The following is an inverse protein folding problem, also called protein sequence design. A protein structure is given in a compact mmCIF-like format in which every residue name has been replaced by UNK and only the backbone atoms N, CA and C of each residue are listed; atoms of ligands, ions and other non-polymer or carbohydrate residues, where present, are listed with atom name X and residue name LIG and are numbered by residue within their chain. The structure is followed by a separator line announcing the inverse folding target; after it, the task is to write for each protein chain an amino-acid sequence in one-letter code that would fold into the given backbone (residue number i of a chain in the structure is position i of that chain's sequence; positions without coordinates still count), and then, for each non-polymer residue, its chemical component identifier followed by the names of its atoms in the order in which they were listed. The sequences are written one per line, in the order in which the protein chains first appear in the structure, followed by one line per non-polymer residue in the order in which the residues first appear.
data_IF_909253910629
#
_entry.id   IF_909253910629
#
_cell.length_a   1.000
_cell.length_b   1.000
_cell.length_c   1.000
_cell.angle_alpha   90.00
_cell.angle_beta   90.00
_cell.angle_gamma   90.00
#
_symmetry.space_group_name_H-M   'P 1'
#
loop_
_entity.id
_entity.type
_entity.pdbx_description
1 polymer ?
#
# COMPACT_ATOMS: atom_id res chain seq x y z
N UNK A 1 -31.27 7.34 -8.34
CA UNK A 1 -29.87 7.32 -9.69
C UNK A 1 -28.72 6.03 -9.31
N UNK A 2 -28.95 5.25 -10.11
CA UNK A 2 -27.77 4.15 -9.73
C UNK A 2 -26.37 4.43 -10.40
N UNK A 3 -25.29 4.19 -9.93
CA UNK A 3 -24.15 4.21 -10.86
C UNK A 3 -23.10 3.09 -10.98
N UNK A 4 -22.83 2.65 -12.10
CA UNK A 4 -22.55 1.19 -12.45
C UNK A 4 -21.04 0.80 -11.80
N UNK A 5 -21.12 0.08 -11.05
CA UNK A 5 -19.57 -0.78 -10.22
C UNK A 5 -19.15 -0.87 -11.58
N UNK A 6 -17.72 -0.79 -11.89
CA UNK A 6 -16.79 -1.23 -12.87
C UNK A 6 -16.05 -2.44 -12.25
N UNK A 7 -16.26 -3.88 -12.27
CA UNK A 7 -15.26 -4.77 -11.91
C UNK A 7 -13.60 -4.27 -11.89
N UNK A 8 -13.05 -4.79 -10.32
CA UNK A 8 -11.99 -5.04 -10.45
C UNK A 8 -11.29 -6.20 -10.29
N UNK A 9 -10.54 -6.99 -10.50
CA UNK A 9 -9.69 -7.81 -10.44
C UNK A 9 -8.44 -7.07 -9.72
N UNK A 10 -8.00 -7.79 -8.39
CA UNK A 10 -6.92 -8.13 -7.79
C UNK A 10 -6.29 -8.78 -8.33
N UNK A 11 -4.71 -8.41 -8.55
CA UNK A 11 -4.06 -9.88 -9.09
C UNK A 11 -3.47 -10.70 -7.88
N UNK A 12 -4.09 -12.07 -7.20
CA UNK A 12 -2.94 -12.98 -6.29
C UNK A 12 -1.61 -12.57 -6.57
N UNK A 13 -0.62 -12.13 -5.65
CA UNK A 13 1.00 -12.23 -5.80
C UNK A 13 1.53 -13.62 -5.06
N UNK A 14 1.75 -14.33 -5.95
CA UNK A 14 2.53 -15.73 -6.10
C UNK A 14 3.59 -15.29 -5.66
N UNK A 15 3.84 -15.56 -4.10
CA UNK A 15 4.77 -15.53 -3.35
C UNK A 15 5.76 -16.89 -3.86
N UNK A 16 6.36 -16.77 -3.91
CA UNK A 16 7.51 -17.88 -4.20
C UNK A 16 8.19 -18.52 -3.07
N UNK A 17 7.86 -20.07 -2.30
CA UNK A 17 8.54 -20.86 -1.37
C UNK A 17 10.02 -19.90 -1.14
N UNK A 18 11.11 -19.58 -1.82
CA UNK A 18 12.20 -19.25 -1.73
C UNK A 18 12.27 -17.68 -1.29
N UNK A 19 11.22 -16.97 -1.64
CA UNK A 19 11.18 -15.60 -1.10
C UNK A 19 10.64 -15.71 0.54
N UNK A 20 10.26 -16.59 1.00
CA UNK A 20 9.38 -16.88 2.11
C UNK A 20 10.65 -17.41 3.36
N UNK A 21 11.09 -18.61 3.26
CA UNK A 21 12.46 -19.31 3.10
C UNK A 21 13.55 -18.52 3.84
N UNK A 22 13.97 -17.71 2.95
CA UNK A 22 14.98 -16.30 3.10
C UNK A 22 14.51 -15.52 4.37
N UNK A 23 13.28 -15.41 5.22
CA UNK A 23 12.92 -14.63 5.84
C UNK A 23 12.63 -15.53 6.67
N UNK A 24 12.89 -16.55 7.49
CA UNK A 24 13.38 -17.51 8.34
C UNK A 24 11.59 -18.09 8.77
N UNK A 25 11.01 -17.89 7.56
CA UNK A 25 9.25 -18.94 7.79
C UNK A 25 9.56 -20.36 7.50
N UNK A 26 9.41 -21.33 8.50
CA UNK A 26 9.32 -22.81 8.55
C UNK A 26 8.81 -23.09 7.95
N UNK A 27 9.08 -24.01 7.26
CA UNK A 27 7.79 -24.95 6.44
C UNK A 27 7.06 -25.30 7.40
N UNK A 28 6.81 -25.28 8.64
CA UNK A 28 5.83 -25.40 9.40
C UNK A 28 4.38 -24.80 9.41
N UNK A 29 5.15 -23.13 9.30
CA UNK A 29 4.07 -22.04 8.88
C UNK A 29 3.51 -22.07 7.96
N UNK A 30 4.16 -22.56 6.58
CA UNK A 30 4.05 -22.19 5.15
C UNK A 30 2.34 -23.47 5.12
N UNK A 31 2.92 -24.47 6.19
CA UNK A 31 1.86 -25.84 6.05
C UNK A 31 0.34 -24.81 6.41
N UNK A 32 0.25 -24.06 7.44
CA UNK A 32 -0.07 -23.60 8.48
C UNK A 32 -1.01 -22.88 7.39
N UNK A 33 -0.58 -22.13 6.53
CA UNK A 33 -1.27 -20.60 5.55
C UNK A 33 -1.43 -21.34 4.43
N UNK A 34 -1.17 -22.75 3.90
CA UNK A 34 -1.53 -23.36 3.23
C UNK A 34 -3.26 -23.17 2.54
N UNK A 35 -4.32 -23.41 3.37
CA UNK A 35 -5.47 -23.16 3.56
C UNK A 35 -6.32 -22.09 3.01
N UNK A 36 -5.87 -21.05 3.34
CA UNK A 36 -5.54 -19.26 2.93
C UNK A 36 -5.04 -18.84 2.31
N UNK A 37 -4.29 -19.55 1.30
CA UNK A 37 -3.75 -18.85 0.30
C UNK A 37 -4.48 -19.45 -1.09
N UNK A 38 -4.69 -20.71 -1.12
CA UNK A 38 -5.33 -21.70 -2.11
C UNK A 38 -7.19 -21.44 -2.34
N UNK A 39 -8.12 -20.94 -2.83
CA UNK A 39 -9.61 -20.82 -2.73
C UNK A 39 -10.12 -22.87 -2.62
N UNK A 40 -10.60 -22.55 -2.64
CA UNK A 40 -11.26 -24.28 -2.61
C UNK A 40 -11.52 -24.71 -3.81
N UNK A 41 -11.09 -25.96 -3.89
CA UNK A 41 -11.34 -26.77 -5.17
C UNK A 41 -13.08 -26.72 -5.48
N UNK A 42 -13.22 -25.76 -6.31
CA UNK A 42 -14.46 -25.90 -7.25
C UNK A 42 -15.04 -26.86 -7.52
N UNK A 43 -16.49 -27.27 -7.10
CA UNK A 43 -16.97 -28.52 -7.07
C UNK A 43 -17.83 -28.33 -8.61
N UNK A 44 -17.14 -29.01 -9.92
CA UNK A 44 -17.97 -29.20 -10.88
C UNK A 44 -19.20 -29.56 -10.90
N UNK A 45 -20.20 -28.70 -11.49
CA UNK A 45 -21.08 -28.54 -11.80
C UNK A 45 -21.22 -28.10 -13.31
N UNK A 46 -22.59 -28.76 -13.92
CA UNK A 46 -22.25 -28.80 -14.94
C UNK A 46 -22.46 -27.77 -16.08
N UNK A 47 -21.88 -27.70 -17.23
CA UNK A 47 -22.58 -26.37 -18.29
C UNK A 47 -23.49 -26.84 -18.84
N UNK A 48 -24.46 -26.04 -18.59
CA UNK A 48 -25.92 -25.83 -19.44
C UNK A 48 -25.84 -24.24 -19.94
N UNK A 49 -25.34 -24.16 -21.41
CA UNK A 49 -25.41 -23.05 -22.19
C UNK A 49 -26.65 -22.37 -22.09
N UNK A 50 -26.41 -21.08 -22.70
CA UNK A 50 -27.53 -20.19 -23.39
C UNK A 50 -26.68 -18.43 -22.51
N UNK A 51 -25.80 -18.26 -23.26
CA UNK A 51 -25.89 -17.18 -24.71
C UNK A 51 -27.08 -16.05 -24.29
N UNK A 52 -27.10 -14.92 -24.53
CA UNK A 52 -26.16 -13.90 -25.47
C UNK A 52 -25.48 -12.26 -24.58
N UNK A 53 -24.69 -11.52 -25.09
CA UNK A 53 -23.79 -11.93 -26.74
C UNK A 53 -22.73 -11.03 -26.39
N UNK A 54 -21.87 -11.53 -27.41
CA UNK A 54 -20.06 -10.16 -27.27
C UNK A 54 -19.89 -10.47 -28.92
N UNK A 55 -19.77 -9.29 -29.41
CA UNK A 55 -19.71 -8.82 -31.01
C UNK A 55 -18.02 -9.29 -30.99
N UNK A 56 -17.81 -10.43 -32.27
CA UNK A 56 -16.25 -10.70 -32.49
C UNK A 56 -16.50 -9.76 -33.35
N UNK A 57 -15.22 -9.21 -33.58
CA UNK A 57 -14.76 -9.05 -34.85
C UNK A 57 -13.11 -9.46 -35.47
N UNK A 58 -12.59 -9.90 -36.55
CA UNK A 58 -12.35 -10.66 -36.65
C UNK A 58 -10.29 -10.90 -36.93
N UNK A 59 -9.80 -12.16 -36.88
CA UNK A 59 -8.51 -12.11 -36.76
C UNK A 59 -8.54 -12.02 -38.40
N UNK A 60 -7.53 -11.02 -38.89
CA UNK A 60 -6.58 -11.03 -39.87
C UNK A 60 -5.46 -11.59 -40.11
N UNK A 61 -4.59 -12.33 -40.63
CA UNK A 61 -3.49 -12.84 -40.67
C UNK A 61 -3.10 -11.60 -41.72
N UNK A 62 -1.76 -11.13 -41.41
CA UNK A 62 -0.68 -10.57 -42.68
C UNK A 62 0.86 -10.66 -42.50
N UNK A 63 1.79 -11.68 -42.54
CA UNK A 63 2.84 -11.78 -43.37
C UNK A 63 4.42 -11.11 -42.66
N UNK A 64 5.22 -12.04 -42.41
CA UNK A 64 6.31 -12.05 -42.28
C UNK A 64 6.90 -10.70 -42.74
N UNK A 65 7.84 -10.03 -42.81
CA UNK A 65 8.68 -8.99 -43.11
C UNK A 65 9.80 -8.55 -42.19
N UNK A 66 11.59 -9.46 -42.87
CA UNK A 66 12.28 -9.50 -42.44
C UNK A 66 12.92 -7.55 -42.28
N UNK A 67 13.03 -7.45 -40.93
CA UNK A 67 14.14 -6.09 -40.44
C UNK A 67 15.27 -6.44 -40.19
N UNK A 68 16.29 -5.53 -40.42
CA UNK A 68 16.98 -5.81 -39.76
C UNK A 68 17.94 -5.33 -38.00
N UNK A 69 19.05 -5.39 -37.15
CA UNK A 69 18.66 -5.37 -35.89
C UNK A 69 18.92 -4.15 -35.85
N UNK A 70 17.99 -3.32 -35.16
CA UNK A 70 18.47 -2.12 -34.77
C UNK A 70 19.26 -1.71 -33.60
N UNK A 71 20.31 -0.90 -34.07
CA UNK A 71 21.54 -0.09 -33.39
C UNK A 71 21.03 0.43 -32.97
N UNK A 72 21.63 -0.16 -31.51
CA UNK A 72 21.69 1.25 -30.74
C UNK A 72 21.72 2.18 -30.54
N UNK A 73 21.07 3.32 -30.91
CA UNK A 73 21.28 4.99 -30.92
C UNK A 73 20.41 5.72 -29.80
N UNK A 74 21.45 5.10 -28.75
CA UNK A 74 21.86 6.48 -27.78
C UNK A 74 22.72 5.84 -26.90
N UNK A 75 24.00 6.38 -26.58
CA UNK A 75 24.90 6.24 -25.49
C UNK A 75 23.83 6.33 -24.12
N UNK A 76 24.21 5.86 -23.21
CA UNK A 76 23.71 6.28 -22.00
C UNK A 76 25.05 7.44 -21.75
N UNK A 77 24.21 8.53 -21.25
CA UNK A 77 25.63 9.73 -20.77
C UNK A 77 26.26 9.44 -20.26
N UNK A 78 27.14 9.07 -20.46
CA UNK A 78 28.73 9.10 -19.92
C UNK A 78 29.16 10.41 -18.96
N UNK A 79 29.50 10.53 -17.97
CA UNK A 79 29.68 11.17 -17.11
C UNK A 79 29.83 12.79 -17.10
N UNK A 80 28.98 13.44 -16.22
CA UNK A 80 29.55 14.88 -15.59
C UNK A 80 28.17 16.01 -16.94
N UNK A 81 27.88 17.25 -16.25
CA UNK A 81 27.21 18.23 -16.85
C UNK A 81 25.53 18.42 -17.42
N UNK A 82 24.91 17.05 -16.68
CA UNK A 82 23.79 17.46 -16.79
C UNK A 82 23.38 17.94 -15.14
N UNK A 83 23.30 19.58 -15.09
CA UNK A 83 23.10 20.05 -13.50
C UNK A 83 21.56 19.50 -13.58
N UNK A 84 21.76 19.31 -12.19
CA UNK A 84 20.60 19.70 -11.24
C UNK A 84 19.88 20.95 -11.80
N UNK A 85 18.71 20.85 -12.33
CA UNK A 85 18.04 22.04 -13.25
C UNK A 85 17.45 23.19 -11.78
N UNK A 86 17.87 24.39 -12.07
CA UNK A 86 17.00 24.89 -10.87
C UNK A 86 15.47 25.07 -10.00
N UNK A 87 15.08 23.86 -11.10
CA UNK A 87 13.48 23.35 -10.86
C UNK A 87 13.22 22.24 -9.82
N UNK A 88 14.35 21.36 -9.35
CA UNK A 88 14.20 20.53 -8.93
C UNK A 88 14.01 21.40 -7.56
N UNK A 89 14.59 22.02 -7.46
CA UNK A 89 14.77 22.45 -5.95
C UNK A 89 12.66 23.18 -5.95
N UNK A 90 12.69 23.54 -6.65
CA UNK A 90 11.32 24.40 -7.14
C UNK A 90 10.31 23.60 -6.56
N UNK A 91 10.12 22.34 -5.85
CA UNK A 91 8.88 21.31 -5.09
C UNK A 91 9.11 21.72 -3.73
N UNK A 92 10.44 22.09 -3.74
CA UNK A 92 10.85 22.44 -1.97
C UNK A 92 10.30 24.30 -2.42
N UNK A 93 11.09 24.59 -2.92
CA UNK A 93 10.62 26.73 -3.65
C UNK A 93 9.20 26.70 -4.27
N UNK A 94 8.45 25.57 -4.51
CA UNK A 94 7.10 26.04 -4.87
C UNK A 94 5.97 26.92 -4.20
N UNK A 95 6.46 26.86 -2.77
CA UNK A 95 6.00 27.01 -1.50
C UNK A 95 6.26 28.70 -1.31
N UNK A 96 8.04 28.82 -2.10
CA UNK A 96 8.14 30.28 -1.75
C UNK A 96 9.51 30.49 -2.85
N UNK A 97 9.00 30.91 -3.90
CA UNK A 97 10.22 31.07 -4.86
C UNK A 97 11.59 31.65 -4.57
N UNK A 98 11.41 32.66 -3.47
CA UNK A 98 12.05 33.90 -3.28
C UNK A 98 12.61 33.60 -1.78
N UNK A 99 12.83 32.91 -1.45
CA UNK A 99 12.84 32.61 0.46
C UNK A 99 14.51 32.14 0.41
N UNK A 100 15.40 33.18 0.47
CA UNK A 100 16.95 33.07 1.16
C UNK A 100 17.23 32.38 2.25
N UNK A 101 16.09 32.31 3.78
CA UNK A 101 15.85 32.03 4.48
C UNK A 101 14.67 30.95 4.88
N UNK A 102 15.01 29.84 5.46
CA UNK A 102 13.80 29.31 5.85
C UNK A 102 13.13 28.89 7.05
N UNK A 103 11.82 29.71 6.89
CA UNK A 103 10.96 29.95 8.25
C UNK A 103 10.25 28.22 8.57
N UNK A 104 9.86 27.89 9.75
CA UNK A 104 9.34 26.48 10.11
C UNK A 104 8.08 26.24 9.03
N UNK A 105 7.48 27.82 9.02
CA UNK A 105 6.10 27.64 8.20
C UNK A 105 5.88 27.39 6.96
N UNK A 106 7.60 27.72 5.81
CA UNK A 106 7.39 26.68 4.72
C UNK A 106 7.80 25.26 4.85
N UNK A 107 8.11 24.91 5.39
CA UNK A 107 8.21 23.74 5.41
C UNK A 107 6.70 22.93 6.22
N UNK A 108 6.25 23.44 6.99
CA UNK A 108 4.66 23.38 7.16
C UNK A 108 3.56 22.78 5.89
N UNK A 109 4.05 23.90 4.94
CA UNK A 109 3.50 24.31 3.45
C UNK A 109 4.12 23.59 2.82
N UNK A 110 4.74 22.78 2.61
CA UNK A 110 5.88 21.83 1.87
C UNK A 110 4.95 20.62 2.19
N UNK A 111 4.40 20.46 3.48
CA UNK A 111 3.96 19.11 3.64
C UNK A 111 2.72 19.05 3.87
N UNK A 112 2.00 20.33 3.99
CA UNK A 112 0.58 20.32 3.30
C UNK A 112 0.04 20.41 1.82
N UNK A 113 1.43 20.64 0.91
CA UNK A 113 1.42 20.27 -0.27
C UNK A 113 1.92 18.90 -0.71
N UNK A 114 2.90 17.90 -0.28
CA UNK A 114 3.10 16.47 -0.66
C UNK A 114 1.83 15.71 -0.03
N UNK A 115 0.83 16.38 0.69
CA UNK A 115 0.29 15.31 1.67
C UNK A 115 -1.62 15.62 0.79
N UNK A 116 -1.26 16.88 -0.05
CA UNK A 116 -2.65 16.96 -1.06
C UNK A 116 -2.86 16.59 -2.26
N UNK A 117 -4.00 16.56 -3.20
CA UNK A 117 -4.65 15.98 -4.45
C UNK A 117 -3.53 16.74 -5.24
N UNK A 118 -2.82 18.00 -4.82
CA UNK A 118 -2.37 18.74 -5.70
C UNK A 118 -0.65 18.43 -5.90
N UNK A 119 -0.28 17.14 -5.27
CA UNK A 119 1.25 16.34 -5.38
C UNK A 119 1.42 15.56 -6.25
N UNK A 120 2.03 16.14 -7.47
CA UNK A 120 2.70 15.16 -8.27
C UNK A 120 3.91 14.41 -7.64
N UNK A 121 3.92 13.05 -8.00
CA UNK A 121 5.07 12.16 -7.87
C UNK A 121 6.31 12.39 -8.33
N UNK A 122 7.99 12.87 -7.54
CA UNK A 122 8.54 12.89 -8.29
C UNK A 122 9.19 12.05 -9.61
N UNK A 123 8.84 10.45 -9.28
CA UNK A 123 8.80 9.50 -9.84
C UNK A 123 7.57 8.84 -11.02
N UNK A 124 7.55 9.35 -11.83
CA UNK A 124 6.61 9.34 -12.19
C UNK A 124 6.83 7.90 -13.19
N UNK A 125 6.33 6.52 -13.53
CA UNK A 125 6.39 4.98 -14.11
C UNK A 125 5.31 5.52 -15.52
N UNK A 126 6.18 4.65 -16.88
CA UNK A 126 5.14 4.76 -18.05
C UNK A 126 4.35 3.39 -17.70
N UNK A 127 2.68 3.99 -17.96
CA UNK A 127 1.60 3.43 -17.62
C UNK A 127 1.98 1.69 -18.30
N UNK A 128 2.84 1.28 -19.08
CA UNK A 128 3.15 -0.11 -19.71
C UNK A 128 3.78 -1.02 -19.40
N UNK A 129 4.71 -0.05 -18.21
CA UNK A 129 5.55 -1.35 -17.71
C UNK A 129 5.20 -2.46 -17.45
N UNK A 130 5.52 -3.42 -17.88
CA UNK A 130 5.35 -4.92 -17.24
C UNK A 130 6.58 -5.54 -17.16
N UNK A 131 7.38 -4.70 -16.28
CA UNK A 131 8.62 -5.23 -15.44
C UNK A 131 8.31 -5.89 -14.64
N UNK A 132 9.02 -7.08 -14.21
CA UNK A 132 9.22 -7.63 -13.39
C UNK A 132 9.30 -7.40 -11.97
N UNK A 133 8.64 -6.24 -11.35
CA UNK A 133 8.91 -6.07 -10.22
C UNK A 133 8.48 -4.68 -9.23
N UNK A 134 7.29 -4.73 -10.00
CA UNK A 134 6.74 -2.97 -10.07
C UNK A 134 5.12 -3.05 -9.84
N UNK A 135 4.39 -3.20 -8.76
CA UNK A 135 3.15 -3.20 -8.73
C UNK A 135 2.49 -1.85 -7.99
N UNK A 136 1.10 -2.25 -8.42
CA UNK A 136 -0.20 -1.40 -8.06
C UNK A 136 -0.73 -1.31 -7.16
N UNK A 137 -0.30 -0.67 -6.18
CA UNK A 137 -1.19 -0.66 -4.69
C UNK A 137 -1.59 0.22 -4.50
N UNK A 138 -3.52 -0.08 -4.21
CA UNK A 138 -4.62 0.84 -4.33
C UNK A 138 -4.81 0.77 -2.64
N UNK A 139 -4.80 2.68 -2.76
CA UNK A 139 -5.03 3.15 -1.18
C UNK A 139 -6.18 4.19 -1.12
N UNK A 140 -6.84 4.11 -0.28
CA UNK A 140 -7.49 6.08 0.30
C UNK A 140 -6.82 6.66 0.59
N UNK A 141 -5.90 6.52 1.11
CA UNK A 141 -4.89 7.19 2.03
C UNK A 141 -3.75 8.35 1.07
N UNK A 142 -4.22 8.07 -0.33
CA UNK A 142 -3.46 8.84 -1.23
C UNK A 142 -3.92 9.71 -2.34
N UNK A 143 -4.00 10.85 -1.59
CA UNK A 143 -4.99 12.06 -2.10
C UNK A 143 -5.28 12.05 -3.87
N UNK A 144 -3.88 12.12 -4.34
CA UNK A 144 -3.92 12.54 -6.03
C UNK A 144 -4.32 11.64 -6.73
N UNK A 145 -4.20 10.40 -6.03
CA UNK A 145 -4.95 9.04 -7.01
C UNK A 145 -5.08 7.93 -6.55
N UNK A 146 -5.78 6.92 -6.71
CA UNK A 146 -6.45 6.06 -6.65
C UNK A 146 -5.32 4.62 -5.96
N UNK A 147 -4.21 5.04 -6.51
CA UNK A 147 -2.95 3.87 -6.56
C UNK A 147 -1.20 4.16 -6.63
N UNK A 148 -0.80 4.16 -5.89
CA UNK A 148 0.77 3.98 -5.82
C UNK A 148 1.26 3.20 -6.59
N UNK A 149 2.23 3.25 -7.55
CA UNK A 149 3.06 2.56 -8.66
C UNK A 149 4.54 2.02 -8.05
N UNK A 150 5.00 1.24 -7.53
CA UNK A 150 5.82 0.62 -6.55
C UNK A 150 7.28 0.21 -7.43
N UNK A 151 8.26 1.30 -6.72
CA UNK A 151 9.75 1.09 -7.36
C UNK A 151 10.18 -0.52 -7.72
N UNK A 152 9.95 -1.31 -6.46
CA UNK A 152 10.34 -2.43 -6.22
C UNK A 152 9.04 -3.51 -5.62
N UNK A 153 9.52 -4.90 -4.98
CA UNK A 153 8.12 -5.56 -4.76
C UNK A 153 8.05 -5.30 -2.60
N UNK A 154 9.43 -4.95 -2.21
CA UNK A 154 9.38 -4.30 -1.05
C UNK A 154 8.64 -3.04 -0.65
N UNK A 155 8.72 -2.44 -1.17
CA UNK A 155 7.85 -1.08 -1.45
C UNK A 155 6.52 -1.52 -1.21
N UNK A 156 5.60 -2.78 -2.05
CA UNK A 156 4.36 -2.83 -1.81
C UNK A 156 4.29 -3.49 -0.88
N UNK A 157 4.95 -4.54 0.11
CA UNK A 157 5.08 -4.81 0.87
C UNK A 157 5.38 -4.02 2.27
N UNK A 158 5.97 -2.72 2.16
CA UNK A 158 5.73 -2.29 3.21
C UNK A 158 4.67 -1.01 3.31
N UNK A 159 4.29 -0.29 2.31
CA UNK A 159 2.70 0.00 1.83
C UNK A 159 1.83 -0.62 2.44
N UNK A 160 1.38 -1.97 2.38
CA UNK A 160 0.40 -2.83 3.18
C UNK A 160 0.66 -2.75 4.65
N UNK A 161 2.17 -2.87 5.72
CA UNK A 161 1.90 -2.00 6.80
C UNK A 161 1.94 -0.95 6.77
N UNK A 162 2.14 0.06 6.05
CA UNK A 162 1.85 1.38 6.15
C UNK A 162 0.39 1.87 6.54
N UNK A 163 -0.63 1.20 5.10
CA UNK A 163 -1.81 1.19 5.14
C UNK A 163 -2.71 1.22 5.91
N UNK A 164 -2.04 -0.18 6.15
CA UNK A 164 -3.26 -0.95 7.27
C UNK A 164 -2.88 -0.43 8.83
N UNK A 165 -2.00 0.84 9.16
CA UNK A 165 -1.35 1.14 10.29
C UNK A 165 -2.63 2.28 10.49
N UNK A 166 -3.33 2.25 11.83
CA UNK A 166 -4.64 3.14 11.99
C UNK A 166 -3.79 4.87 12.18
N UNK A 167 -2.85 4.75 12.50
CA UNK A 167 -1.72 6.09 13.27
C UNK A 167 -1.36 6.54 11.78
N UNK A 168 -0.94 6.25 10.51
CA UNK A 168 -0.96 6.89 9.35
C UNK A 168 -2.49 7.15 8.47
N UNK A 169 -2.32 8.62 8.26
CA UNK A 169 -3.50 9.27 7.68
C UNK A 169 -3.72 9.11 6.42
N UNK A 170 -1.82 9.59 6.03
CA UNK A 170 -1.85 10.36 4.19
C UNK A 170 -0.56 9.74 4.17
N UNK A 171 -0.22 9.37 2.97
CA UNK A 171 0.81 8.25 1.93
C UNK A 171 0.71 9.47 0.82
N UNK A 172 2.14 9.69 1.33
CA UNK A 172 2.63 10.52 -0.41
C UNK A 172 3.84 9.89 -1.17
N UNK A 173 4.08 9.03 -2.52
CA UNK A 173 4.68 8.56 -2.80
C UNK A 173 5.75 9.11 -3.59
N UNK A 174 6.75 9.40 -3.59
CA UNK A 174 8.01 9.86 -4.82
C UNK A 174 7.94 11.75 -3.68
N UNK A 175 7.77 11.99 -2.50
CA UNK A 175 6.94 13.53 -2.23
C UNK A 175 7.68 14.23 -2.42
N UNK A 176 9.41 14.27 -2.46
CA UNK A 176 10.14 15.39 -2.77
C UNK A 176 12.26 14.99 -3.27
N UNK A 177 12.50 15.59 -3.59
CA UNK A 177 14.15 15.43 -3.69
C UNK A 177 14.65 16.31 -2.23
N UNK A 178 15.00 15.24 -1.90
CA UNK A 178 16.46 15.89 -0.35
C UNK A 178 17.43 15.88 -1.15
N UNK A 179 18.69 16.92 -0.34
CA UNK A 179 19.66 16.98 -0.82
C UNK A 179 20.72 17.22 0.28
N UNK A 180 21.54 16.28 0.51
CA UNK A 180 22.25 16.18 1.38
C UNK A 180 23.44 16.14 0.76
N UNK A 181 24.90 16.51 2.32
CA UNK A 181 26.07 16.24 1.89
C UNK A 181 26.66 14.56 2.04
N UNK A 182 27.37 14.46 1.10
CA UNK A 182 27.66 12.82 1.07
C UNK A 182 29.06 12.36 0.96
N UNK A 183 29.84 12.13 1.18
CA UNK A 183 31.29 11.46 0.02
C UNK A 183 31.25 10.94 -1.37
N UNK A 184 31.84 11.66 -1.95
CA UNK A 184 32.59 10.94 -3.00
C UNK A 184 33.43 9.93 -3.32
N UNK A 185 34.22 9.06 -4.07
CA UNK A 185 34.76 8.51 -4.61
C UNK A 185 36.41 8.87 -3.91
N UNK A 186 36.56 9.73 -4.20
CA UNK A 186 38.19 10.06 -4.13
C UNK A 186 37.93 11.04 -2.26
N UNK A 187 36.68 10.82 -1.54
CA UNK A 187 36.58 10.85 -0.15
C UNK A 187 36.37 12.56 0.15
N UNK A 188 36.23 13.26 -1.06
CA UNK A 188 35.90 14.98 -0.60
C UNK A 188 34.01 14.65 -0.17
N UNK A 189 33.69 15.86 -0.11
CA UNK A 189 32.34 15.99 0.31
C UNK A 189 31.51 16.73 -0.69
N UNK A 190 30.51 16.22 -1.57
CA UNK A 190 30.12 16.90 -2.77
C UNK A 190 27.95 16.63 -1.96
N UNK A 191 27.58 17.52 -2.91
CA UNK A 191 26.13 17.62 -2.58
C UNK A 191 25.43 16.22 -3.42
N UNK A 192 24.81 15.56 -3.03
CA UNK A 192 23.73 14.27 -3.39
C UNK A 192 22.54 14.94 -3.03
N UNK A 193 21.87 14.18 -4.40
CA UNK A 193 20.12 14.37 -4.00
C UNK A 193 19.62 13.10 -3.67
N UNK A 194 18.31 12.98 -3.44
CA UNK A 194 17.41 11.71 -3.25
C UNK A 194 16.31 11.93 -3.07
N UNK A 195 15.43 10.75 -3.96
CA UNK A 195 13.92 10.43 -3.75
C UNK A 195 13.35 9.51 -2.75
N UNK A 196 12.71 9.82 -1.46
CA UNK A 196 12.47 8.77 -1.19
C UNK A 196 11.55 8.24 -1.77
N UNK A 197 11.45 6.45 -1.42
CA UNK A 197 10.15 5.59 -1.68
C UNK A 197 8.31 6.53 -1.90
N UNK A 198 8.49 6.75 0.02
CA UNK A 198 7.40 7.24 0.77
C UNK A 198 7.89 8.19 1.38
N UNK A 199 6.78 9.24 1.96
CA UNK A 199 5.80 10.21 2.97
C UNK A 199 5.23 9.70 3.56
N UNK A 200 4.68 9.58 5.03
CA UNK A 200 3.90 9.48 5.49
C UNK A 200 4.01 10.23 6.70
N UNK A 201 2.26 10.57 6.41
CA UNK A 201 1.82 11.46 7.64
C UNK A 201 1.13 11.11 8.72
N UNK A 202 1.51 11.32 10.00
CA UNK A 202 1.02 10.57 10.93
C UNK A 202 -0.33 11.20 11.65
N UNK A 203 -1.26 10.79 12.29
CA UNK A 203 -2.54 11.29 13.36
C UNK A 203 -2.44 12.36 13.76
N UNK A 204 -0.81 12.31 14.59
CA UNK A 204 -0.15 13.48 15.83
C UNK A 204 0.42 14.24 14.91
N UNK A 205 0.41 14.60 13.64
CA UNK A 205 1.04 15.37 12.88
C UNK A 205 2.91 15.08 12.43
N UNK A 206 3.13 14.13 13.11
CA UNK A 206 4.47 13.50 12.38
C UNK A 206 4.48 13.45 11.25
N UNK A 207 5.54 13.66 10.23
CA UNK A 207 5.99 13.42 9.10
C UNK A 207 7.29 12.23 9.01
N UNK A 208 7.33 11.30 8.43
CA UNK A 208 8.26 10.77 8.16
C UNK A 208 8.29 9.96 6.56
N UNK A 209 9.75 10.18 6.06
CA UNK A 209 10.58 10.11 4.71
C UNK A 209 11.07 8.60 5.30
N UNK A 210 10.32 7.48 3.58
CA UNK A 210 10.56 6.18 3.82
C UNK A 210 11.45 5.37 2.87
N UNK A 211 12.17 4.84 2.75
CA UNK A 211 12.51 3.53 1.90
C UNK A 211 12.31 1.99 1.77
N UNK A 212 12.07 1.36 0.85
CA UNK A 212 12.54 0.34 1.04
C UNK A 212 13.21 -0.54 0.32
N UNK A 213 14.02 -1.44 1.29
CA UNK A 213 15.09 -2.25 0.69
C UNK A 213 14.99 -3.78 0.79
N UNK A 214 16.13 -4.61 -0.11
CA UNK A 214 16.31 -5.46 0.51
C UNK A 214 17.14 -5.67 1.47
N UNK A 215 17.42 -6.92 2.92
CA UNK A 215 18.60 -6.96 3.63
C UNK A 215 20.41 -6.90 2.51
N UNK A 216 20.08 -7.31 1.23
CA UNK A 216 21.26 -7.34 0.51
C UNK A 216 21.18 -6.63 -0.70
N UNK A 217 20.78 -5.64 -0.40
CA UNK A 217 20.45 -4.16 -1.25
C UNK A 217 22.01 -3.76 -1.40
N UNK A 218 22.94 -3.75 -2.22
CA UNK A 218 24.41 -2.92 -1.78
C UNK A 218 23.99 -1.75 -2.22
N UNK A 219 23.01 -0.98 -2.77
CA UNK A 219 22.45 0.16 -2.67
C UNK A 219 22.79 0.96 -1.02
N UNK A 220 22.55 0.14 -0.13
CA UNK A 220 22.10 0.69 1.33
C UNK A 220 23.71 1.46 1.46
N UNK A 221 23.56 2.34 1.66
CA UNK A 221 24.76 3.39 2.31
C UNK A 221 23.97 4.31 3.96
N UNK A 222 24.85 3.95 4.67
CA UNK A 222 24.82 4.11 5.73
C UNK A 222 24.98 5.45 6.48
N UNK A 223 26.03 5.94 6.29
CA UNK A 223 26.03 7.36 5.90
C UNK A 223 25.20 8.01 4.88
N UNK A 224 25.00 7.91 3.89
CA UNK A 224 23.93 8.13 3.40
C UNK A 224 22.48 8.66 4.34
N UNK A 225 22.23 7.43 4.50
CA UNK A 225 20.69 7.38 5.83
C UNK A 225 21.39 8.41 6.69
N UNK A 226 22.26 8.43 7.32
CA UNK A 226 22.48 9.61 8.69
C UNK A 226 22.26 10.93 7.74
N UNK A 227 23.27 11.01 6.89
CA UNK A 227 23.06 12.56 6.12
C UNK A 227 21.65 12.81 6.01
N UNK A 228 20.75 11.96 5.38
CA UNK A 228 19.53 12.74 4.76
C UNK A 228 18.72 12.81 6.47
N UNK A 229 19.14 11.89 7.56
CA UNK A 229 18.18 12.03 8.61
C UNK A 229 18.52 13.06 9.75
N UNK A 230 20.07 13.84 9.40
CA UNK A 230 20.58 15.07 10.06
C UNK A 230 19.58 15.80 9.59
N UNK A 231 20.01 16.58 8.09
CA UNK A 231 19.01 17.24 7.43
C UNK A 231 17.23 16.86 7.11
N UNK A 232 16.55 16.09 7.32
CA UNK A 232 15.09 16.09 7.65
C UNK A 232 15.09 16.59 8.58
N UNK A 233 15.31 15.96 10.13
CA UNK A 233 15.65 16.44 11.53
C UNK A 233 15.93 18.18 11.75
N UNK A 234 16.71 18.77 11.29
CA UNK A 234 17.34 19.82 11.50
C UNK A 234 16.24 20.72 10.64
N UNK A 235 16.21 20.50 9.33
CA UNK A 235 15.61 21.63 8.13
C UNK A 235 14.31 21.77 8.90
N UNK A 236 13.36 20.37 9.20
CA UNK A 236 12.14 20.20 9.07
C UNK A 236 11.20 19.60 9.83
N UNK A 237 11.91 18.91 11.08
CA UNK A 237 11.65 18.25 11.90
C UNK A 237 10.61 16.76 11.63
N UNK A 238 11.28 16.08 10.64
CA UNK A 238 11.16 15.01 10.45
C UNK A 238 11.93 14.35 10.44
N UNK A 239 11.51 12.84 9.73
CA UNK A 239 12.06 11.31 10.61
C UNK A 239 12.50 11.00 9.08
N UNK A 240 13.68 10.12 9.03
CA UNK A 240 13.61 9.34 7.64
C UNK A 240 14.14 8.04 8.24
N UNK A 241 13.41 6.60 7.73
CA UNK A 241 13.63 5.51 8.03
C UNK A 241 13.78 4.60 6.75
N UNK A 242 14.83 3.97 7.08
CA UNK A 242 14.79 2.75 5.66
C UNK A 242 14.19 1.31 6.20
N UNK A 243 13.28 0.70 5.88
CA UNK A 243 13.01 -0.83 6.16
C UNK A 243 13.43 -1.54 5.15
N UNK A 244 13.71 -2.67 5.78
CA UNK A 244 15.18 -3.97 5.20
C UNK A 244 13.74 -5.22 5.27
N UNK A 245 13.30 -5.85 4.49
CA UNK A 245 12.70 -6.86 3.61
C UNK A 245 12.35 -7.51 5.53
N UNK A 246 13.51 -7.80 5.96
CA UNK A 246 13.34 -8.74 7.33
C UNK A 246 12.19 -8.01 8.33
N UNK A 247 12.21 -6.66 8.56
CA UNK A 247 11.58 -5.46 9.11
C UNK A 247 10.29 -5.80 8.48
N UNK A 248 9.79 -5.71 7.16
CA UNK A 248 8.57 -5.59 6.74
C UNK A 248 8.21 -6.74 6.81
N UNK A 249 8.73 -8.37 6.49
CA UNK A 249 8.05 -9.53 6.40
C UNK A 249 7.95 -10.09 8.05
N UNK A 250 8.45 -9.46 9.23
CA UNK A 250 8.22 -9.83 10.53
C UNK A 250 6.74 -10.42 10.73
N UNK A 251 6.81 -11.51 11.07
CA UNK A 251 5.19 -12.15 12.00
C UNK A 251 5.43 -11.89 13.15
N UNK A 252 3.45 -12.06 13.69
CA UNK A 252 2.52 -11.46 12.76
C UNK A 252 2.21 -10.26 12.39
N UNK A 253 3.46 -9.61 12.94
CA UNK A 253 2.43 -8.03 12.38
C UNK A 253 2.34 -7.82 10.41
N UNK A 254 3.22 -8.73 9.76
CA UNK A 254 3.00 -8.60 8.83
C UNK A 254 1.94 -9.10 7.71
N UNK A 255 1.25 -10.36 8.46
CA UNK A 255 0.16 -10.88 8.28
C UNK A 255 -1.22 -10.27 9.10
N UNK A 256 -0.99 -9.17 10.10
CA UNK A 256 -2.09 -9.05 10.83
C UNK A 256 -2.19 -7.18 9.56
N UNK A 257 -1.52 -6.76 9.43
CA UNK A 257 -1.74 -5.16 8.63
C UNK A 257 -2.29 -6.01 7.05
N UNK A 258 -1.59 -7.11 6.18
CA UNK A 258 -2.35 -7.20 5.39
C UNK A 258 -3.96 -7.79 5.30
N UNK A 259 -4.39 -8.34 6.28
CA UNK A 259 -5.54 -8.59 6.50
C UNK A 259 -6.11 -7.46 6.94
N UNK A 260 -6.01 -6.43 7.79
CA UNK A 260 -6.46 -5.26 7.99
C UNK A 260 -6.66 -4.73 6.51
N UNK A 261 -5.79 -4.33 6.16
CA UNK A 261 -5.26 -4.05 4.58
C UNK A 261 -6.33 -4.46 3.45
N UNK A 262 -6.75 -5.56 3.74
CA UNK A 262 -7.78 -6.61 2.61
C UNK A 262 -9.17 -6.29 3.04
N UNK A 263 -9.63 -6.33 4.27
CA UNK A 263 -10.61 -5.43 4.97
C UNK A 263 -11.11 -4.35 5.04
N UNK A 264 -10.24 -3.33 4.49
CA UNK A 264 -10.48 -1.96 4.49
C UNK A 264 -11.65 -1.90 3.63
N UNK A 265 -12.79 -0.28 3.99
CA UNK A 265 -13.40 0.06 3.18
C UNK A 265 -13.85 0.43 1.79
N UNK A 266 -14.27 -0.04 1.44
CA UNK A 266 -14.38 0.14 -0.37
C UNK A 266 -15.71 0.86 -0.51
N UNK A 267 -16.01 1.81 -1.81
CA UNK A 267 -17.13 1.55 -2.75
C UNK A 267 -17.44 0.80 -3.16
N UNK A 268 -18.43 0.32 -2.82
CA UNK A 268 -19.39 -0.77 -3.20
C UNK A 268 -19.57 -1.32 -2.72
N UNK A 269 -19.04 -1.82 -1.56
CA UNK A 269 -19.28 -2.89 -1.00
C UNK A 269 -20.38 -2.89 0.23
N UNK A 270 -20.52 -4.23 0.76
CA UNK A 270 -21.87 -3.97 1.56
C UNK A 270 -21.70 -3.12 2.83
N UNK A 271 -22.77 -2.23 3.37
CA UNK A 271 -22.88 -1.32 3.93
C UNK A 271 -22.59 -2.11 5.60
N UNK A 272 -21.47 -1.84 6.74
CA UNK A 272 -21.49 -2.49 7.96
C UNK A 272 -21.76 -1.89 8.84
N UNK A 273 -22.07 -0.44 8.32
CA UNK A 273 -22.12 0.92 9.42
C UNK A 273 -23.50 0.40 11.06
N UNK A 274 -24.22 -0.16 10.10
CA UNK A 274 -24.74 -1.21 11.77
C UNK A 274 -24.49 -2.34 12.85
N UNK A 275 -23.47 -2.40 12.51
CA UNK A 275 -22.59 -3.80 13.22
C UNK A 275 -21.57 -3.17 13.36
N UNK A 276 -20.81 -1.76 12.69
CA UNK A 276 -19.66 -1.06 12.97
C UNK A 276 -19.91 0.10 14.42
N UNK A 277 -21.22 0.56 14.05
CA UNK A 277 -21.75 1.47 15.31
C UNK A 277 -22.09 -0.02 16.30
N UNK A 278 -22.90 -0.71 16.64
CA UNK A 278 -23.14 -1.59 17.83
C UNK A 278 -22.05 -1.85 18.56
N UNK A 279 -20.76 -2.52 17.49
CA UNK A 279 -19.39 -3.04 18.09
C UNK A 279 -18.96 -1.49 18.95
N UNK A 280 -18.92 -0.40 18.49
CA UNK A 280 -18.64 0.35 19.39
C UNK A 280 -19.17 0.99 20.61
N UNK A 281 -20.63 0.30 20.59
CA UNK A 281 -21.32 0.47 21.87
C UNK A 281 -21.74 -0.86 22.85
N UNK A 282 -20.62 -1.37 22.74
CA UNK A 282 -20.61 -2.59 23.35
C UNK A 282 -18.89 -2.22 24.76
N UNK A 283 -19.09 -3.08 26.28
CA UNK A 283 -18.46 -2.45 27.00
C UNK A 283 -16.64 -3.46 26.76
N UNK A 284 -16.10 -3.03 25.66
CA UNK A 284 -14.69 -2.93 25.94
C UNK A 284 -13.83 -3.14 26.83
N UNK A 285 -12.89 -4.21 27.20
CA UNK A 285 -12.44 -4.53 26.24
C UNK A 285 -13.19 -6.25 26.36
N UNK A 286 -13.56 -6.93 24.82
CA UNK A 286 -14.22 -7.96 24.37
C UNK A 286 -13.63 -9.12 23.14
N UNK A 287 -13.12 -9.94 22.94
CA UNK A 287 -13.18 -11.02 22.15
C UNK A 287 -13.92 -10.65 20.70
N UNK A 288 -13.48 -10.78 19.85
CA UNK A 288 -14.56 -10.94 18.64
C UNK A 288 -15.98 -12.34 18.41
N UNK A 289 -15.07 -13.19 19.40
CA UNK A 289 -15.88 -14.24 19.51
C UNK A 289 -16.88 -13.52 20.48
N UNK A 290 -16.89 -12.91 21.52
CA UNK A 290 -17.77 -12.61 22.82
C UNK A 290 -18.75 -11.33 22.20
N UNK A 291 -18.05 -10.78 21.44
CA UNK A 291 -18.87 -9.22 20.12
C UNK A 291 -19.28 -9.97 19.05
N UNK A 292 -19.21 -11.83 18.74
CA UNK A 292 -20.45 -11.90 17.59
C UNK A 292 -21.57 -12.63 18.50
N UNK A 293 -21.49 -13.26 19.92
CA UNK A 293 -22.28 -13.69 20.84
C UNK A 293 -23.26 -12.22 21.42
N UNK A 294 -22.69 -11.60 20.88
CA UNK A 294 -23.59 -10.28 21.56
C UNK A 294 -24.43 -9.75 20.72
N UNK A 295 -23.94 -10.16 19.48
CA UNK A 295 -24.91 -8.90 18.40
C UNK A 295 -25.58 -9.64 17.68
N UNK A 296 -27.06 -10.20 17.78
CA UNK A 296 -27.94 -10.41 16.90
C UNK A 296 -28.12 -10.20 15.31
N UNK A 297 -27.42 -9.31 14.91
CA UNK A 297 -27.20 -8.86 13.60
C UNK A 297 -25.81 -9.06 13.19
N UNK A 298 -25.46 -10.39 13.32
CA UNK A 298 -24.29 -10.78 12.54
C UNK A 298 -23.69 -11.73 11.32
N UNK A 299 -25.28 -11.58 10.77
CA UNK A 299 -25.47 -12.64 9.63
C UNK A 299 -25.61 -11.84 8.17
N UNK A 300 -24.64 -11.87 7.58
CA UNK A 300 -24.68 -11.39 5.80
C UNK A 300 -25.80 -12.33 5.16
N UNK A 301 -26.96 -11.67 4.61
CA UNK A 301 -27.98 -12.52 3.41
C UNK A 301 -27.51 -12.35 2.10
N UNK A 302 -27.74 -13.15 1.54
CA UNK A 302 -27.78 -12.82 -0.19
C UNK A 302 -29.10 -13.35 -1.16
N UNK A 303 -29.81 -12.35 -2.02
CA UNK A 303 -30.93 -12.84 -2.37
C UNK A 303 -30.57 -11.73 -4.08
N UNK A 304 -31.31 -12.44 -5.22
CA UNK A 304 -31.40 -11.91 -6.31
C UNK A 304 -32.29 -10.09 -5.89
N UNK A 305 -32.19 -9.76 -7.08
CA UNK A 305 -32.79 -8.19 -6.98
C UNK A 305 -34.07 -8.28 -7.09
N UNK A 306 -34.97 -9.12 -7.97
CA UNK A 306 -35.81 -9.82 -8.45
C UNK A 306 -36.93 -10.77 -7.24
N UNK A 307 -35.93 -11.63 -6.49
CA UNK A 307 -36.27 -12.46 -5.99
C UNK A 307 -37.07 -11.46 -4.12
N UNK A 308 -38.35 -12.30 -3.60
CA UNK A 308 -38.48 -11.83 -2.70
C UNK A 308 -38.10 -11.91 -1.07
N UNK A 309 -38.31 -10.78 -0.10
CA UNK A 309 -37.01 -10.76 0.81
C UNK A 309 -37.14 -12.34 1.70
N UNK A 310 -38.28 -13.08 1.29
CA UNK A 310 -38.03 -14.37 2.30
C UNK A 310 -36.87 -15.34 1.40
N UNK A 311 -36.52 -15.19 0.66
CA UNK A 311 -35.61 -16.06 -0.60
C UNK A 311 -34.20 -15.76 -0.51
N UNK A 312 -34.08 -14.62 0.53
CA UNK A 312 -32.90 -14.59 1.35
C UNK A 312 -32.33 -15.78 1.50
N UNK A 313 -31.28 -15.96 1.46
CA UNK A 313 -30.24 -16.83 2.18
C UNK A 313 -28.74 -16.21 2.96
N UNK A 314 -28.64 -17.00 4.34
CA UNK A 314 -26.79 -16.77 4.63
C UNK A 314 -25.78 -16.94 3.71
N UNK A 315 -25.16 -15.67 3.64
CA UNK A 315 -23.86 -15.94 2.97
C UNK A 315 -22.87 -16.78 3.44
N UNK A 316 -22.51 -18.12 2.82
CA UNK A 316 -21.48 -19.02 4.12
C UNK A 316 -20.30 -18.24 3.94
N UNK A 317 -19.79 -18.84 5.32
CA UNK A 317 -18.23 -18.36 5.27
C UNK A 317 -17.77 -16.56 5.72
N UNK A 318 -18.90 -15.81 5.46
CA UNK A 318 -18.73 -14.70 5.88
C UNK A 318 -18.94 -14.24 7.78
N UNK A 319 -17.86 -13.99 8.12
CA UNK A 319 -17.55 -13.46 9.56
C UNK A 319 -17.91 -12.39 9.55
N UNK A 320 -19.15 -11.51 9.46
CA UNK A 320 -19.41 -9.79 9.48
C UNK A 320 -18.95 -9.57 10.18
N UNK A 321 -19.07 -9.59 12.22
CA UNK A 321 -18.66 -9.25 13.36
C UNK A 321 -16.55 -9.24 12.85
N UNK A 322 -16.26 -9.94 12.41
CA UNK A 322 -14.86 -10.40 12.30
C UNK A 322 -14.42 -8.89 11.32
N UNK A 323 -15.29 -8.63 10.07
CA UNK A 323 -14.75 -7.99 8.84
C UNK A 323 -15.08 -6.71 9.75
N UNK A 324 -15.93 -6.41 10.50
CA UNK A 324 -16.43 -5.22 11.19
C UNK A 324 -15.20 -4.53 12.10
N UNK A 325 -14.55 -5.83 12.83
CA UNK A 325 -13.98 -4.85 13.88
C UNK A 325 -12.50 -4.84 13.01
N UNK A 326 -11.96 -5.28 11.94
CA UNK A 326 -10.68 -4.81 10.94
C UNK A 326 -11.10 -3.83 10.67
N UNK A 327 -11.92 -3.61 10.28
CA UNK A 327 -12.33 -2.31 9.78
C UNK A 327 -12.82 -1.32 10.30
N UNK A 328 -12.88 -1.21 11.54
CA UNK A 328 -12.61 -0.19 12.61
C UNK A 328 -11.20 -0.22 13.35
N UNK A 329 -10.86 -1.60 13.34
CA UNK A 329 -9.32 -0.98 13.79
C UNK A 329 -8.18 -0.18 12.65
N UNK A 330 -8.72 -0.65 11.00
CA UNK A 330 -7.81 -0.03 10.07
C UNK A 330 -8.29 1.66 9.81
N UNK A 331 -10.22 1.75 10.46
CA UNK A 331 -10.11 3.49 10.75
C UNK A 331 -9.84 3.80 12.26
N UNK A 332 -8.89 3.23 13.04
CA UNK A 332 -8.73 4.07 14.11
C UNK A 332 -9.70 4.05 14.97
N UNK A 333 -10.88 3.55 15.06
CA UNK A 333 -12.04 3.33 16.24
C UNK A 333 -12.08 2.59 17.05
N UNK A 334 -11.03 1.28 16.92
CA UNK A 334 -10.63 0.31 18.01
C UNK A 334 -9.17 -0.17 17.31
N UNK A 335 -8.71 -0.98 18.69
CA UNK A 335 -7.50 -1.18 18.56
C UNK A 335 -7.67 -3.32 18.54
N UNK A 336 -6.77 -3.55 18.20
CA UNK A 336 -6.85 -4.92 18.28
C UNK A 336 -5.24 -5.48 18.69
N UNK A 337 -5.58 -6.79 19.63
CA UNK A 337 -4.00 -7.53 19.87
C UNK A 337 -3.22 -7.65 18.49
N UNK A 338 -2.06 -6.87 17.83
CA UNK A 338 -1.43 -7.43 17.27
C UNK A 338 -0.09 -8.17 17.31
N UNK A 339 -0.15 -8.62 18.49
CA UNK A 339 1.06 -9.16 19.21
C UNK A 339 0.84 -11.33 18.62
N UNK A 340 -0.38 -10.84 18.61
CA UNK A 340 -0.65 -12.60 17.93
C UNK A 340 -1.03 -12.72 16.23
N UNK A 341 -1.23 -13.55 15.55
CA UNK A 341 -2.03 -13.61 14.32
C UNK A 341 -3.51 -13.45 14.45
N UNK A 342 -3.94 -12.77 14.19
CA UNK A 342 -5.72 -11.93 14.13
C UNK A 342 -6.68 -13.39 13.90
N UNK A 343 -7.51 -13.36 14.96
CA UNK A 343 -8.38 -15.04 15.13
C UNK A 343 -9.26 -14.24 15.93
N UNK A 344 -10.54 -15.21 16.01
CA UNK A 344 -11.82 -14.72 16.62
C UNK A 344 -11.61 -14.47 18.05
N UNK A 345 -10.88 -15.28 18.97
CA UNK A 345 -10.07 -15.07 20.35
C UNK A 345 -9.11 -13.51 20.41
N UNK A 346 -9.25 -12.93 19.46
CA UNK A 346 -8.58 -11.84 19.27
C UNK A 346 -8.86 -10.66 19.73
N UNK A 347 -8.38 -9.82 21.26
CA UNK A 347 -8.96 -8.52 22.03
C UNK A 347 -9.54 -7.94 21.23
N UNK A 348 -10.45 -7.08 21.40
CA UNK A 348 -10.66 -5.47 20.96
C UNK A 348 -10.96 -5.27 21.65
N UNK A 349 -10.12 -3.79 22.18
CA UNK A 349 -10.31 -2.40 23.15
C UNK A 349 -11.05 -1.06 22.31
N UNK A 350 -11.30 -0.33 22.99
CA UNK A 350 -11.65 1.02 22.65
C UNK A 350 -10.09 1.60 22.51
N UNK A 351 -9.80 2.45 21.36
CA UNK A 351 -8.58 3.22 21.07
C UNK A 351 -8.94 4.81 21.87
N UNK A 352 -7.96 4.88 22.83
CA UNK A 352 -7.70 6.11 23.45
C UNK A 352 -7.44 7.35 22.34
#
# INVERSE_FOLDING_TARGET
MISHAKSFRVRNMKLRSQDLESCGITKGLLEHLRPLILPSPRSRVNNVALSFFHVKRSVQDKRRSGRKPSQITKPLPSDDKKRSTENDYQVLLQCLPHANVWYREHLRRTFDHIFSEHHEPRIVFPPRVREHGRFRFTTSKYETGNSIVTRNKWMAHGLALMDGDPDIVALSPYPITIRYLGRNASNGVQWKDHVPDLAVLRRNGDVAFMDFFHDLDTRRDDDRTHAIQISLKEDCSASYEVMMATQILKQPRFFNRNLLHANRPRSGEVDLTMVERSILEQPFPMTIDELTDALPRNVLVERWEDEARSAAKPTAGVKVVFSACLRLCYLGKVDLDMSKPLSTSSIVSRRV
#
